data_IF_186721884698
#
_entry.id   IF_186721884698
#
_cell.length_a   1.000
_cell.length_b   1.000
_cell.length_c   1.000
_cell.angle_alpha   90.00
_cell.angle_beta   90.00
_cell.angle_gamma   90.00
#
_symmetry.space_group_name_H-M   'P 1'
#
loop_
_entity.id
_entity.type
_entity.pdbx_description
1 polymer ?
#
# COMPACT_ATOMS: atom_id res chain seq x y z
N UNK A 1 -47.39 58.71 -27.32
CA UNK A 1 -46.16 58.96 -27.13
C UNK A 1 -46.32 57.73 -25.74
N UNK A 2 -45.76 56.61 -26.16
CA UNK A 2 -45.39 55.54 -25.17
C UNK A 2 -44.04 54.99 -25.63
N UNK A 3 -43.57 54.87 -24.63
CA UNK A 3 -41.94 54.43 -24.53
C UNK A 3 -42.09 52.51 -24.15
N UNK A 4 -41.76 52.21 -24.70
CA UNK A 4 -41.83 50.83 -24.70
C UNK A 4 -40.07 50.12 -23.91
N UNK A 5 -39.99 49.60 -22.37
CA UNK A 5 -38.98 49.78 -21.96
C UNK A 5 -38.89 48.19 -22.49
N UNK A 6 -37.90 47.41 -23.17
CA UNK A 6 -37.67 46.41 -22.93
C UNK A 6 -36.72 45.83 -21.82
N UNK A 7 -37.00 44.74 -21.28
CA UNK A 7 -36.65 44.14 -20.01
C UNK A 7 -35.38 42.96 -20.84
N UNK A 8 -34.29 43.44 -20.63
CA UNK A 8 -33.43 41.87 -20.85
C UNK A 8 -33.58 41.43 -19.97
N UNK A 9 -33.84 39.53 -19.98
CA UNK A 9 -33.73 38.68 -19.53
C UNK A 9 -32.07 38.20 -19.44
N UNK A 10 -31.75 38.49 -18.47
CA UNK A 10 -30.03 38.07 -18.30
C UNK A 10 -30.87 36.48 -18.20
N UNK A 11 -29.80 35.55 -18.81
CA UNK A 11 -29.85 34.68 -18.55
C UNK A 11 -28.43 34.14 -17.59
N UNK A 12 -29.24 33.43 -16.83
CA UNK A 12 -27.97 32.75 -15.75
C UNK A 12 -27.37 31.50 -16.16
N UNK A 13 -26.17 31.50 -16.38
CA UNK A 13 -25.18 30.55 -16.57
C UNK A 13 -25.85 29.20 -15.37
N UNK A 14 -26.33 27.95 -15.99
CA UNK A 14 -26.48 27.10 -15.23
C UNK A 14 -25.04 26.62 -14.23
N UNK A 15 -25.47 26.54 -13.36
CA UNK A 15 -24.68 26.25 -12.34
C UNK A 15 -24.71 24.69 -11.97
N UNK A 16 -24.81 23.84 -12.85
CA UNK A 16 -25.22 22.33 -13.00
C UNK A 16 -24.16 21.68 -13.39
N UNK A 17 -23.40 21.25 -14.04
CA UNK A 17 -22.11 21.18 -14.84
C UNK A 17 -20.93 20.84 -13.16
N UNK A 18 -20.94 21.32 -11.86
CA UNK A 18 -20.24 20.81 -11.11
C UNK A 18 -20.01 19.24 -10.87
N UNK A 19 -20.43 18.77 -11.85
CA UNK A 19 -20.37 16.95 -11.83
C UNK A 19 -19.03 16.67 -10.54
N UNK A 20 -19.79 16.05 -9.87
CA UNK A 20 -19.34 15.43 -8.75
C UNK A 20 -18.47 14.63 -8.93
N UNK A 21 -16.76 15.12 -8.49
CA UNK A 21 -15.46 14.21 -9.00
C UNK A 21 -15.54 13.04 -8.15
N UNK A 22 -16.23 11.99 -8.64
CA UNK A 22 -16.16 10.81 -8.06
C UNK A 22 -14.74 10.21 -7.48
N UNK A 23 -15.02 10.01 -6.18
CA UNK A 23 -13.82 9.72 -5.23
C UNK A 23 -13.33 8.81 -5.62
N UNK A 24 -12.65 8.38 -6.75
CA UNK A 24 -11.98 6.82 -7.36
C UNK A 24 -11.68 6.99 -6.53
N UNK A 25 -11.43 5.69 -5.50
CA UNK A 25 -10.77 4.85 -4.51
C UNK A 25 -9.28 4.61 -5.53
N UNK A 26 -8.21 4.69 -5.49
CA UNK A 26 -6.81 4.39 -5.51
C UNK A 26 -6.76 3.30 -5.21
N UNK A 27 -6.03 2.09 -5.65
CA UNK A 27 -6.05 0.84 -5.73
C UNK A 27 -4.80 0.87 -4.47
N UNK A 28 -5.33 0.03 -3.94
CA UNK A 28 -4.49 0.30 -2.65
C UNK A 28 -3.86 -2.00 -2.74
N UNK A 29 -4.29 -2.15 -3.09
CA UNK A 29 -4.52 -4.23 -3.17
C UNK A 29 -5.60 -4.70 -3.14
N UNK A 30 -5.94 -6.14 -3.15
CA UNK A 30 -6.94 -6.97 -3.32
C UNK A 30 -6.84 -7.49 -1.46
N UNK A 31 -7.72 -8.13 -1.06
CA UNK A 31 -8.43 -8.85 0.30
C UNK A 31 -7.91 -10.18 -0.13
N UNK A 32 -7.10 -10.92 0.62
CA UNK A 32 -6.82 -12.31 0.16
C UNK A 32 -7.93 -13.24 1.08
N UNK A 33 -9.00 -13.74 0.55
CA UNK A 33 -9.70 -14.96 0.75
C UNK A 33 -8.97 -15.89 1.65
N UNK A 34 -8.23 -16.34 0.75
CA UNK A 34 -7.13 -17.73 0.40
C UNK A 34 -5.99 -17.60 0.45
N UNK A 35 -4.84 -18.13 1.04
CA UNK A 35 -3.68 -17.69 0.69
C UNK A 35 -3.40 -18.38 -0.61
N UNK A 36 -2.90 -17.41 -1.98
CA UNK A 36 -2.55 -17.81 -2.86
C UNK A 36 -0.78 -18.23 -2.89
N UNK A 37 -0.28 -17.87 -2.12
CA UNK A 37 1.30 -18.15 -2.16
C UNK A 37 1.49 -19.47 -1.17
N UNK A 38 2.37 -20.20 -1.71
CA UNK A 38 3.14 -21.33 -1.47
C UNK A 38 4.35 -21.30 -0.58
N UNK A 39 4.51 -21.58 0.63
CA UNK A 39 5.22 -21.70 1.57
C UNK A 39 7.15 -21.91 1.06
N UNK A 40 7.22 -22.45 -0.20
CA UNK A 40 7.90 -22.03 -1.16
C UNK A 40 8.32 -20.66 -1.89
N UNK A 41 7.23 -19.80 -1.65
CA UNK A 41 7.74 -18.44 -2.33
C UNK A 41 8.55 -17.79 -1.80
N UNK A 42 8.58 -18.44 -0.15
CA UNK A 42 9.16 -17.14 0.75
C UNK A 42 10.98 -17.58 0.90
N UNK A 43 11.82 -18.82 0.14
CA UNK A 43 12.64 -18.36 0.00
C UNK A 43 13.33 -17.21 -0.82
N UNK A 44 12.68 -16.91 -1.09
CA UNK A 44 13.02 -15.52 -2.47
C UNK A 44 11.99 -14.05 -1.95
N UNK A 45 12.20 -13.68 -0.70
CA UNK A 45 11.66 -12.74 0.20
C UNK A 45 12.53 -11.21 -0.34
N UNK A 46 11.96 -10.23 -0.50
CA UNK A 46 12.70 -9.09 -0.65
C UNK A 46 11.69 -8.33 0.17
N UNK A 47 12.66 -7.23 1.04
CA UNK A 47 11.61 -5.52 1.09
C UNK A 47 11.58 -4.79 0.22
N UNK A 48 10.68 -4.42 -0.03
CA UNK A 48 10.31 -3.09 -1.27
C UNK A 48 9.97 -1.77 0.32
N UNK A 49 10.61 -0.81 -0.68
CA UNK A 49 10.15 0.33 0.14
C UNK A 49 9.91 1.19 -1.40
N UNK A 50 8.59 2.19 -1.15
CA UNK A 50 7.74 2.84 -2.39
C UNK A 50 8.12 4.36 -1.61
N UNK A 51 8.17 5.72 -2.37
CA UNK A 51 8.17 6.98 -1.80
C UNK A 51 6.81 6.68 -0.84
N UNK A 52 6.72 7.86 -0.78
CA UNK A 52 5.69 8.63 0.36
C UNK A 52 4.83 9.32 -0.53
N UNK A 53 3.95 9.74 0.42
CA UNK A 53 2.97 10.79 -0.64
C UNK A 53 2.90 12.23 0.54
N UNK A 54 2.37 13.38 0.59
CA UNK A 54 1.93 14.75 1.32
C UNK A 54 2.04 14.12 2.95
N UNK A 55 0.91 13.23 2.89
CA UNK A 55 0.51 12.90 4.54
C UNK A 55 1.43 11.71 4.91
N UNK A 56 2.49 10.97 4.25
CA UNK A 56 3.03 10.13 4.85
C UNK A 56 4.77 10.27 3.55
N UNK A 57 5.61 11.23 4.04
CA UNK A 57 6.66 11.33 3.32
C UNK A 57 7.81 10.25 3.83
N UNK A 58 7.87 9.44 4.95
CA UNK A 58 8.23 8.53 4.80
C UNK A 58 8.12 7.12 4.02
N UNK A 59 7.03 7.51 3.18
CA UNK A 59 7.29 6.16 2.31
C UNK A 59 6.66 4.88 2.71
N UNK A 60 6.90 3.72 1.73
CA UNK A 60 5.61 2.46 2.88
C UNK A 60 6.52 1.32 2.35
N UNK A 61 6.89 0.32 3.19
CA UNK A 61 7.01 -0.54 2.79
C UNK A 61 6.02 -2.23 2.71
N UNK A 62 6.80 -2.52 1.83
CA UNK A 62 5.99 -4.09 1.42
C UNK A 62 6.81 -5.37 1.46
N UNK A 63 6.06 -6.45 1.54
CA UNK A 63 7.03 -7.57 1.41
C UNK A 63 6.91 -8.32 -0.29
N UNK A 64 7.43 -8.60 -0.63
CA UNK A 64 7.67 -9.13 -2.13
C UNK A 64 7.91 -10.37 -1.70
N UNK A 65 7.17 -11.60 -2.18
CA UNK A 65 7.99 -13.10 -2.18
C UNK A 65 8.08 -13.20 -3.70
N UNK A 66 8.75 -14.53 -3.75
CA UNK A 66 9.00 -15.80 -4.76
C UNK A 66 7.50 -15.37 -6.00
N UNK A 67 7.00 -15.38 -6.38
CA UNK A 67 5.87 -15.39 -7.97
C UNK A 67 5.24 -14.41 -8.20
N UNK A 68 6.07 -13.25 -7.54
CA UNK A 68 5.49 -11.81 -8.09
C UNK A 68 4.52 -11.30 -6.86
N UNK A 69 4.77 -11.89 -6.18
CA UNK A 69 3.14 -11.31 -4.70
C UNK A 69 4.23 -10.35 -3.60
N UNK A 70 3.27 -9.12 -3.75
CA UNK A 70 3.19 -8.10 -2.63
C UNK A 70 1.99 -8.24 -1.33
N UNK A 71 3.14 -7.97 -0.09
CA UNK A 71 1.78 -7.67 0.97
C UNK A 71 2.20 -6.64 1.28
N UNK A 72 1.25 -5.91 1.93
CA UNK A 72 1.73 -5.06 2.83
C UNK A 72 0.12 -4.42 3.79
N UNK A 73 0.60 -3.38 4.39
CA UNK A 73 -0.79 -2.69 5.41
C UNK A 73 -0.71 -1.42 5.25
N UNK A 74 -1.96 -0.65 4.23
CA UNK A 74 -2.78 -0.11 3.71
C UNK A 74 -3.20 0.74 4.50
N UNK A 75 -3.77 1.12 5.07
CA UNK A 75 -4.47 1.81 6.41
C UNK A 75 -4.50 1.01 7.54
N UNK A 76 -5.08 1.53 8.55
CA UNK A 76 -5.63 1.34 10.37
C UNK A 76 -7.11 0.69 9.87
N UNK A 77 -6.68 -0.27 10.97
CA UNK A 77 -8.24 -0.79 10.99
C UNK A 77 -8.36 -1.74 9.91
N UNK A 78 -7.82 -2.32 9.19
CA UNK A 78 -8.00 -2.78 7.70
C UNK A 78 -7.14 -4.07 7.86
N UNK A 79 -7.74 -5.04 6.76
CA UNK A 79 -6.41 -6.45 6.51
C UNK A 79 -5.63 -6.18 5.82
N UNK A 80 -4.51 -6.83 5.82
CA UNK A 80 -3.38 -6.77 5.11
C UNK A 80 -3.81 -6.94 3.50
N UNK A 81 -3.30 -6.44 2.52
CA UNK A 81 -3.49 -6.26 1.33
C UNK A 81 -2.56 -7.14 0.79
N UNK A 82 -2.84 -7.49 -0.69
CA UNK A 82 -1.84 -8.31 -1.66
C UNK A 82 -2.16 -7.82 -2.98
N UNK A 83 -0.66 -7.68 -3.61
CA UNK A 83 -0.88 -7.68 -5.47
C UNK A 83 -0.29 -8.40 -5.82
N UNK A 84 -0.92 -8.74 -6.97
CA UNK A 84 0.43 -9.36 -8.06
C UNK A 84 1.53 -8.53 -8.90
N UNK A 85 2.74 -8.74 -9.15
CA UNK A 85 2.90 -7.69 -9.85
C UNK A 85 2.12 -6.58 -10.96
N UNK A 86 1.03 -6.93 -11.82
CA UNK A 86 0.45 -5.61 -12.44
C UNK A 86 0.19 -5.26 -11.55
N UNK A 87 -0.79 -5.66 -10.68
CA UNK A 87 -1.57 -4.98 -9.07
C UNK A 87 -0.42 -3.70 -8.44
N UNK A 88 0.92 -3.99 -8.35
CA UNK A 88 2.10 -3.46 -8.11
C UNK A 88 2.58 -2.05 -8.52
N UNK A 89 2.16 -2.69 -10.02
CA UNK A 89 2.82 -1.36 -11.03
C UNK A 89 1.50 -0.43 -11.05
N UNK A 90 0.27 -1.04 -10.91
CA UNK A 90 -0.66 -0.24 -11.00
C UNK A 90 -1.06 0.58 -9.75
N UNK A 91 -0.81 0.14 -7.94
CA UNK A 91 -0.27 0.76 -7.54
C UNK A 91 -0.04 1.83 -7.47
N UNK A 92 1.70 1.90 -7.81
CA UNK A 92 2.63 2.85 -7.81
C UNK A 92 1.89 4.23 -8.42
N UNK A 93 1.27 3.40 -9.97
CA UNK A 93 0.69 4.64 -10.55
C UNK A 93 -0.33 5.50 -10.17
N UNK A 94 -1.20 4.69 -9.46
CA UNK A 94 -2.75 5.58 -9.41
C UNK A 94 -2.18 6.11 -7.70
N UNK A 95 -1.47 5.60 -7.20
CA UNK A 95 -0.65 6.62 -6.09
C UNK A 95 -0.09 7.74 -6.18
N UNK A 96 0.50 7.89 -7.09
CA UNK A 96 2.27 8.68 -7.62
C UNK A 96 3.22 8.22 -6.75
N UNK A 97 3.32 6.89 -6.54
CA UNK A 97 4.84 6.49 -5.88
C UNK A 97 5.72 5.70 -7.05
N UNK A 98 6.76 5.97 -6.06
CA UNK A 98 8.03 5.10 -7.31
C UNK A 98 8.82 3.84 -6.62
N UNK A 99 9.32 3.19 -6.71
CA UNK A 99 10.05 2.33 -6.12
C UNK A 99 11.18 3.20 -5.54
N UNK A 100 11.67 2.95 -4.26
CA UNK A 100 13.00 3.73 -3.79
C UNK A 100 14.11 2.30 -3.71
N UNK A 101 13.61 1.50 -3.21
CA UNK A 101 14.96 0.56 -2.92
C UNK A 101 14.40 -1.11 -2.61
N UNK A 102 14.84 -2.03 -3.15
CA UNK A 102 14.08 -3.43 -3.03
C UNK A 102 15.64 -3.83 -2.42
N UNK A 103 15.20 -4.90 -1.73
CA UNK A 103 16.64 -5.87 -1.04
C UNK A 103 16.29 -7.13 -0.64
N UNK A 104 16.51 -8.13 -0.96
CA UNK A 104 16.38 -9.45 -0.62
C UNK A 104 16.88 -9.48 1.06
N UNK A 105 15.98 -10.43 1.58
CA UNK A 105 15.63 -11.26 3.00
C UNK A 105 16.13 -12.32 3.06
N UNK A 106 16.71 -13.02 3.71
CA UNK A 106 17.24 -14.52 3.71
C UNK A 106 15.81 -15.23 4.84
N UNK A 107 14.99 -16.47 4.88
CA UNK A 107 14.10 -16.88 5.47
C UNK A 107 14.56 -18.01 5.31
N UNK A 108 15.02 -18.37 6.72
CA UNK A 108 15.71 -19.98 6.79
C UNK A 108 14.27 -20.71 6.93
N UNK A 109 13.12 -20.42 7.53
CA UNK A 109 12.31 -21.16 7.72
C UNK A 109 10.48 -20.60 6.83
N UNK A 110 10.81 -20.91 5.46
CA UNK A 110 9.55 -20.50 4.74
C UNK A 110 8.31 -20.72 5.42
N UNK A 111 7.89 -21.98 5.99
CA UNK A 111 6.61 -22.17 6.66
C UNK A 111 6.35 -21.61 7.22
N UNK A 112 7.32 -20.94 8.41
CA UNK A 112 6.72 -20.11 9.51
C UNK A 112 6.54 -18.94 9.14
N UNK A 113 7.04 -18.34 8.47
CA UNK A 113 6.77 -17.32 7.48
C UNK A 113 5.63 -16.71 6.95
N UNK A 114 4.82 -18.54 6.13
CA UNK A 114 3.88 -18.50 5.22
C UNK A 114 2.55 -18.56 6.80
N UNK A 115 2.89 -18.72 7.48
CA UNK A 115 1.78 -19.38 8.45
C UNK A 115 1.75 -18.35 9.45
N UNK A 116 2.51 -17.57 9.80
CA UNK A 116 1.98 -15.72 10.00
C UNK A 116 1.86 -14.72 9.10
N UNK A 117 2.22 -15.12 8.00
CA UNK A 117 1.80 -14.20 7.25
C UNK A 117 -0.01 -14.41 7.03
N UNK A 118 -0.12 -15.84 7.22
CA UNK A 118 -1.32 -16.67 7.01
C UNK A 118 -2.47 -16.03 7.99
N UNK A 119 -1.35 -15.87 9.56
CA UNK A 119 -2.05 -15.20 10.74
C UNK A 119 -2.58 -13.85 10.50
N UNK A 120 -1.75 -13.20 9.89
CA UNK A 120 -2.01 -11.41 9.78
C UNK A 120 -3.49 -11.10 8.47
N UNK A 121 -3.30 -11.82 7.71
CA UNK A 121 -3.53 -11.83 6.54
C UNK A 121 -5.55 -11.91 6.86
N UNK A 122 -5.55 -13.21 8.08
CA UNK A 122 -6.88 -13.26 8.89
C UNK A 122 -7.40 -11.79 9.80
N UNK A 123 -6.91 -10.99 10.06
CA UNK A 123 -7.03 -10.15 10.66
C UNK A 123 -6.90 -8.72 10.48
N UNK A 124 -7.77 -8.12 11.23
CA UNK A 124 -7.15 -6.23 10.84
C UNK A 124 -6.28 -5.74 11.83
N UNK A 125 -5.18 -5.15 10.96
CA UNK A 125 -4.13 -4.76 11.57
C UNK A 125 -4.36 -3.56 12.07
N UNK A 126 -4.22 -3.33 13.36
CA UNK A 126 -3.91 -2.50 14.57
C UNK A 126 -2.88 -1.26 13.86
N UNK A 127 -3.08 0.07 13.21
CA UNK A 127 -2.17 0.56 13.04
C UNK A 127 -1.94 2.16 14.44
N UNK A 128 -1.04 1.85 15.14
CA UNK A 128 -0.37 2.74 16.03
C UNK A 128 0.89 3.40 16.06
N UNK A 129 0.64 4.00 14.96
CA UNK A 129 2.18 4.92 14.16
C UNK A 129 3.82 3.55 14.64
N UNK A 130 4.38 4.00 15.51
CA UNK A 130 5.41 3.27 16.13
C UNK A 130 5.13 2.54 17.39
N UNK A 131 4.82 1.00 17.88
CA UNK A 131 5.83 0.28 16.83
C UNK A 131 4.87 -0.60 15.60
N UNK A 132 3.45 -0.62 15.47
CA UNK A 132 2.85 -1.44 14.30
C UNK A 132 2.46 -0.33 13.43
N UNK A 133 3.54 -0.26 12.12
CA UNK A 133 3.20 0.44 10.57
C UNK A 133 3.60 -1.12 9.99
N UNK A 134 3.82 -0.07 8.38
CA UNK A 134 4.06 -1.30 7.31
C UNK A 134 5.39 -2.15 7.79
N UNK A 135 6.46 -1.56 8.37
CA UNK A 135 7.73 -2.42 8.74
C UNK A 135 7.83 -2.75 9.79
N UNK A 136 6.63 -2.79 10.52
CA UNK A 136 6.44 -3.87 11.79
C UNK A 136 5.32 -5.26 10.86
N UNK A 137 4.86 -4.91 10.16
CA UNK A 137 3.92 -5.70 9.17
C UNK A 137 4.92 -7.01 8.35
N UNK A 138 6.21 -6.67 7.80
CA UNK A 138 7.18 -6.91 7.23
C UNK A 138 7.77 -7.61 7.96
N UNK A 139 8.32 -7.01 9.09
CA UNK A 139 9.22 -7.85 10.15
C UNK A 139 8.57 -8.73 10.94
N UNK A 140 7.49 -9.00 11.11
CA UNK A 140 6.56 -9.64 11.96
C UNK A 140 6.63 -11.63 10.82
N UNK A 141 6.58 -11.18 9.38
CA UNK A 141 6.17 -12.50 8.68
C UNK A 141 7.47 -13.17 8.87
N UNK A 142 8.85 -12.08 8.26
CA UNK A 142 9.80 -12.76 7.93
C UNK A 142 10.89 -13.25 9.35
N UNK A 143 10.69 -12.59 10.48
CA UNK A 143 10.90 -12.75 11.79
C UNK A 143 10.35 -14.35 12.04
N UNK A 144 9.11 -14.42 11.61
CA UNK A 144 8.62 -15.47 12.18
C UNK A 144 8.89 -16.95 11.21
N UNK A 145 10.01 -16.53 10.14
CA UNK A 145 10.91 -17.13 8.80
C UNK A 145 12.20 -17.57 9.61
N UNK A 146 12.08 -16.83 10.51
CA UNK A 146 13.78 -17.26 11.45
C UNK A 146 14.75 -15.79 10.83
N UNK A 147 14.26 -14.83 10.39
CA UNK A 147 15.16 -14.08 9.69
C UNK A 147 15.90 -12.94 10.40
N UNK A 148 16.92 -12.81 10.56
CA UNK A 148 17.58 -11.73 11.72
C UNK A 148 17.41 -10.25 10.77
N UNK A 149 17.34 -10.21 9.55
CA UNK A 149 17.05 -9.15 8.92
C UNK A 149 16.83 -7.80 9.40
N UNK A 150 17.29 -6.57 10.02
CA UNK A 150 16.86 -5.54 10.81
C UNK A 150 15.81 -4.46 10.00
N UNK A 151 15.00 -4.56 9.86
CA UNK A 151 14.38 -3.36 9.24
C UNK A 151 14.24 -2.01 9.99
N UNK A 152 14.78 -1.39 10.23
CA UNK A 152 15.02 0.07 10.53
C UNK A 152 14.06 0.96 9.89
N UNK A 153 13.24 1.69 10.60
CA UNK A 153 12.36 2.71 10.49
C UNK A 153 11.50 2.81 8.84
N UNK A 154 10.33 3.96 8.72
CA UNK A 154 9.57 3.95 7.76
C UNK A 154 10.24 4.84 7.01
N UNK A 155 10.67 5.82 7.23
CA UNK A 155 11.95 6.86 6.65
C UNK A 155 12.91 6.57 5.95
N UNK A 156 12.77 6.52 4.36
CA UNK A 156 13.50 6.05 3.57
C UNK A 156 14.42 6.68 3.31
N UNK A 157 15.52 7.17 4.57
CA UNK A 157 16.54 8.26 4.36
C UNK A 157 17.83 7.31 4.05
N UNK A 158 19.00 7.22 2.90
CA UNK A 158 19.18 6.81 2.65
C UNK A 158 20.87 5.55 3.60
N UNK A 159 20.64 6.91 4.07
CA UNK A 159 21.28 6.32 5.88
C UNK A 159 21.19 5.30 6.31
N UNK A 160 19.32 4.74 6.70
CA UNK A 160 18.82 3.82 7.21
C UNK A 160 19.06 2.48 6.72
N UNK A 161 19.19 2.15 5.28
CA UNK A 161 19.67 1.07 4.68
C UNK A 161 21.25 0.75 4.24
N UNK A 162 22.17 1.41 4.66
CA UNK A 162 23.71 1.58 4.32
C UNK A 162 24.32 0.27 4.78
#
# INVERSE_FOLDING_TARGET
MGRATNSAMQAQPNSALQASAKNVQRYVGDVMLNCVVSPSAFTHCRAVIVSGDPGNPCGHSLLHTGGGWYFHVACENTVPRFMSEGGYKRYLRENSMREIRRWPIKVPDPHGAHRKLQELLARKWLWLGIPNNCVSFVKEVVRAGGSKAGMYFNCPSAEAFA
#
